data_IF_449784090193
#
_entry.id   IF_449784090193
#
_cell.length_a   1.000
_cell.length_b   1.000
_cell.length_c   1.000
_cell.angle_alpha   90.00
_cell.angle_beta   90.00
_cell.angle_gamma   90.00
#
_symmetry.space_group_name_H-M   'P 1'
#
loop_
_entity.id
_entity.type
_entity.pdbx_description
1 polymer ?
#
# COMPACT_ATOMS: atom_id res chain seq x y z
N UNK A 1 21.95 12.67 41.34
CA UNK A 1 22.10 14.49 40.95
C UNK A 1 22.00 15.30 39.86
N UNK A 2 21.64 16.07 39.27
CA UNK A 2 21.34 17.32 38.68
C UNK A 2 20.02 16.38 37.33
N UNK A 3 18.80 17.49 37.45
CA UNK A 3 17.50 17.73 36.83
C UNK A 3 17.89 18.45 35.86
N UNK A 4 17.59 18.55 34.46
CA UNK A 4 17.22 19.64 33.73
C UNK A 4 15.74 19.21 33.02
N UNK A 5 15.06 20.44 33.37
CA UNK A 5 14.00 20.36 32.79
C UNK A 5 13.94 21.70 31.71
N UNK A 6 13.37 21.73 30.82
CA UNK A 6 12.99 22.61 30.04
C UNK A 6 11.74 22.71 28.72
N UNK A 7 10.68 22.68 29.47
CA UNK A 7 9.32 23.64 28.22
C UNK A 7 9.62 24.59 27.34
N UNK A 8 9.30 24.33 26.40
CA UNK A 8 8.97 25.49 25.59
C UNK A 8 7.59 25.56 24.81
N UNK A 9 6.61 25.94 26.06
CA UNK A 9 5.63 26.01 24.96
C UNK A 9 5.52 27.33 24.06
N UNK A 10 5.38 27.22 22.76
CA UNK A 10 5.40 28.14 22.18
C UNK A 10 3.53 28.70 21.49
N UNK A 11 2.73 29.57 21.94
CA UNK A 11 1.45 29.69 21.70
C UNK A 11 1.54 30.73 20.52
N UNK A 12 0.91 30.57 19.21
CA UNK A 12 1.08 31.92 18.39
C UNK A 12 -0.63 31.73 18.22
N UNK A 13 -0.75 33.18 18.19
CA UNK A 13 -2.32 33.57 18.63
C UNK A 13 -2.88 34.06 17.05
N UNK A 14 -4.17 33.80 16.46
CA UNK A 14 -5.34 34.29 15.64
C UNK A 14 -4.46 35.49 15.18
N UNK A 15 -4.66 35.72 13.34
CA UNK A 15 -5.21 37.03 12.67
C UNK A 15 -6.13 36.96 11.96
N UNK A 16 -7.14 37.36 11.98
CA UNK A 16 -8.31 37.49 10.96
C UNK A 16 -7.96 38.59 10.28
N UNK A 17 -7.93 38.76 9.27
CA UNK A 17 -8.08 39.78 8.32
C UNK A 17 -9.35 39.55 6.86
N UNK A 18 -10.45 40.06 6.92
CA UNK A 18 -11.53 40.00 6.13
C UNK A 18 -10.79 41.16 5.22
N UNK A 19 -10.75 40.58 4.10
CA UNK A 19 -10.82 41.48 2.38
C UNK A 19 -11.87 40.97 1.85
N UNK A 20 -12.78 42.20 2.15
CA UNK A 20 -14.20 42.22 0.87
C UNK A 20 -13.97 43.19 -0.17
N UNK A 21 -13.85 42.74 -0.86
CA UNK A 21 -13.64 43.42 -2.45
C UNK A 21 -14.21 42.91 -3.62
N UNK A 22 -15.39 42.96 -4.00
CA UNK A 22 -15.48 42.35 -5.46
C UNK A 22 -15.47 42.35 -6.42
N UNK A 23 -14.92 41.92 -7.56
CA UNK A 23 -14.26 41.94 -8.66
C UNK A 23 -15.46 41.15 -9.48
N UNK A 24 -16.54 41.54 -10.61
CA UNK A 24 -16.98 40.72 -11.69
C UNK A 24 -16.10 40.16 -12.61
N UNK A 25 -15.53 38.98 -12.63
CA UNK A 25 -14.73 38.60 -14.23
C UNK A 25 -15.74 37.25 -14.92
N UNK A 26 -15.51 37.48 -15.55
CA UNK A 26 -16.02 36.74 -16.76
C UNK A 26 -15.90 34.94 -16.41
N UNK A 27 -17.05 34.10 -16.09
CA UNK A 27 -16.88 33.07 -16.08
C UNK A 27 -16.61 31.78 -17.37
N UNK A 28 -15.38 31.57 -17.19
CA UNK A 28 -14.88 30.16 -17.88
C UNK A 28 -15.14 29.03 -17.23
N UNK A 29 -16.85 28.30 -17.55
CA UNK A 29 -16.59 27.61 -16.82
C UNK A 29 -16.39 26.20 -17.82
N UNK A 30 -14.25 25.77 -17.39
CA UNK A 30 -14.24 24.94 -17.46
C UNK A 30 -14.41 23.88 -16.22
N UNK A 31 -15.15 22.66 -16.76
CA UNK A 31 -15.94 21.50 -16.31
C UNK A 31 -14.12 21.14 -15.56
N UNK A 32 -13.77 21.44 -14.35
CA UNK A 32 -12.89 19.97 -13.74
C UNK A 32 -13.41 18.87 -13.86
N UNK A 33 -13.02 18.13 -15.19
CA UNK A 33 -12.92 16.71 -14.99
C UNK A 33 -11.74 16.42 -13.74
N UNK A 34 -12.57 16.09 -12.80
CA UNK A 34 -11.58 15.57 -11.76
C UNK A 34 -11.49 13.61 -12.30
N UNK A 35 -10.06 14.12 -12.77
CA UNK A 35 -9.93 12.56 -13.50
C UNK A 35 -9.79 11.44 -11.80
N UNK A 36 -10.47 10.60 -11.75
CA UNK A 36 -10.38 9.51 -10.70
C UNK A 36 -9.25 8.55 -11.04
N UNK A 37 -7.89 8.64 -11.16
CA UNK A 37 -7.15 8.06 -11.07
C UNK A 37 -6.37 7.68 -9.52
N UNK A 38 -6.24 6.26 -9.36
CA UNK A 38 -6.00 5.98 -7.98
C UNK A 38 -5.73 4.52 -8.42
N UNK A 39 -4.40 4.01 -7.29
CA UNK A 39 -3.19 3.28 -7.34
C UNK A 39 -2.40 4.42 -8.48
N UNK A 40 -1.39 4.93 -8.00
CA UNK A 40 -0.50 5.73 -8.42
C UNK A 40 -1.22 5.19 -10.41
N UNK A 41 -2.42 5.86 -10.85
CA UNK A 41 -2.69 5.84 -12.10
C UNK A 41 -3.62 4.22 -12.19
N UNK A 42 -3.76 4.08 -11.07
CA UNK A 42 -4.76 2.88 -11.00
C UNK A 42 -6.35 2.96 -11.12
N UNK A 43 -7.24 2.34 -10.97
CA UNK A 43 -8.05 2.43 -10.83
C UNK A 43 -9.72 2.04 -9.61
N UNK A 44 -10.16 2.61 -9.42
CA UNK A 44 -10.69 2.14 -8.26
C UNK A 44 -11.76 1.18 -8.48
N UNK A 45 -11.64 -0.11 -7.79
CA UNK A 45 -12.71 -1.03 -7.97
C UNK A 45 -13.80 -1.67 -7.14
N UNK A 46 -15.16 -2.26 -8.05
CA UNK A 46 -16.06 -2.64 -7.57
C UNK A 46 -16.11 -3.07 -6.13
N UNK A 47 -16.88 -2.30 -5.20
CA UNK A 47 -17.14 -3.23 -3.91
C UNK A 47 -17.17 -4.97 -4.36
N UNK A 48 -16.40 -5.39 -3.30
CA UNK A 48 -16.26 -6.96 -3.09
C UNK A 48 -15.15 -7.75 -4.52
N UNK A 49 -14.98 -6.85 -5.06
CA UNK A 49 -13.50 -6.82 -5.97
C UNK A 49 -12.49 -7.15 -5.21
N UNK A 50 -11.21 -8.57 -5.33
CA UNK A 50 -10.72 -8.56 -4.62
C UNK A 50 -10.54 -8.94 -3.17
N UNK A 51 -11.61 -9.69 -3.13
CA UNK A 51 -11.97 -10.21 -1.36
C UNK A 51 -10.82 -10.41 -0.32
N UNK A 52 -9.79 -11.17 -1.48
CA UNK A 52 -8.51 -11.51 -0.50
C UNK A 52 -7.70 -10.11 -0.24
N UNK A 53 -7.76 -9.20 -0.78
CA UNK A 53 -6.95 -8.09 -0.90
C UNK A 53 -7.58 -6.84 0.49
N UNK A 54 -6.81 -7.00 1.38
CA UNK A 54 -7.35 -5.99 2.53
C UNK A 54 -6.79 -4.97 2.77
N UNK A 55 -7.03 -3.71 4.01
CA UNK A 55 -6.26 -3.19 4.40
C UNK A 55 -5.53 -3.67 5.57
N UNK A 56 -4.87 -3.43 6.23
CA UNK A 56 -3.77 -3.65 7.65
C UNK A 56 -3.71 -2.35 8.30
N UNK A 57 -4.74 -2.27 9.83
CA UNK A 57 -4.54 -0.95 10.21
C UNK A 57 -3.80 -1.25 11.46
N UNK A 58 -2.33 -1.02 11.60
CA UNK A 58 -1.65 -1.06 13.14
C UNK A 58 -1.87 0.11 13.75
N UNK A 59 -2.10 -0.28 15.44
CA UNK A 59 -2.52 0.76 16.32
C UNK A 59 -1.18 1.08 16.94
N UNK A 60 -0.40 2.04 17.14
CA UNK A 60 0.65 2.17 18.41
C UNK A 60 0.46 2.81 19.50
N UNK A 61 1.02 3.15 20.47
CA UNK A 61 0.58 4.44 21.65
C UNK A 61 0.38 5.72 20.92
N UNK A 62 1.47 6.05 19.84
CA UNK A 62 1.69 7.57 19.51
C UNK A 62 1.10 7.64 17.98
N UNK A 63 0.03 6.71 17.67
CA UNK A 63 -0.57 6.42 16.32
C UNK A 63 -1.29 6.06 15.91
N UNK A 64 -1.35 5.53 14.59
CA UNK A 64 -2.09 4.59 13.60
C UNK A 64 -0.60 4.51 12.22
N UNK A 65 -0.54 3.10 11.20
CA UNK A 65 0.13 2.81 10.36
C UNK A 65 -1.12 2.03 9.11
N UNK A 66 -0.95 2.37 8.12
CA UNK A 66 -2.04 1.47 7.07
C UNK A 66 -0.98 0.91 6.14
N UNK A 67 -1.55 -0.15 6.19
CA UNK A 67 -0.79 -0.99 4.89
C UNK A 67 -1.81 -1.82 4.05
N UNK A 68 -1.55 -2.38 3.15
CA UNK A 68 -2.56 -3.64 2.08
C UNK A 68 -1.73 -5.04 3.06
N UNK A 69 -2.76 -5.78 2.62
CA UNK A 69 -2.40 -7.61 2.73
C UNK A 69 -3.04 -8.33 2.10
N UNK A 70 -2.62 -9.21 1.88
CA UNK A 70 -3.50 -10.63 1.19
C UNK A 70 -3.88 -11.84 1.39
N UNK A 71 -5.15 -12.13 1.89
CA UNK A 71 -5.21 -13.29 2.50
C UNK A 71 -4.72 -13.99 1.64
N UNK A 72 -3.37 -15.43 2.16
CA UNK A 72 -3.20 -16.57 1.30
C UNK A 72 -4.03 -18.14 1.79
N UNK A 73 -4.90 -18.07 3.16
CA UNK A 73 -5.34 -19.07 3.35
C UNK A 73 -6.51 -18.58 4.50
N UNK A 74 -7.58 -18.99 4.91
CA UNK A 74 -8.41 -19.01 6.23
C UNK A 74 -7.88 -18.14 6.99
N UNK A 75 -6.74 -17.91 7.42
CA UNK A 75 -6.53 -17.45 8.84
C UNK A 75 -5.10 -16.79 8.49
N UNK A 76 -4.54 -16.53 7.33
CA UNK A 76 -3.09 -15.54 7.31
C UNK A 76 -3.28 -15.25 5.94
N UNK A 77 -2.58 -13.76 6.55
CA UNK A 77 -2.42 -12.77 5.46
C UNK A 77 -0.87 -12.17 5.32
N UNK A 78 -1.07 -12.81 4.00
CA UNK A 78 0.78 -12.10 3.75
C UNK A 78 0.65 -10.69 3.64
N UNK A 79 2.04 -9.76 3.85
CA UNK A 79 1.80 -8.43 4.16
C UNK A 79 4.08 -8.02 3.90
N UNK A 80 3.89 -6.83 3.84
CA UNK A 80 5.69 -6.50 4.25
C UNK A 80 5.73 -6.86 5.42
N UNK A 81 7.25 -7.12 5.92
CA UNK A 81 7.44 -7.13 7.31
C UNK A 81 7.85 -5.07 7.82
N UNK A 82 8.06 -4.70 7.18
CA UNK A 82 8.10 -2.92 7.22
C UNK A 82 6.83 -2.84 8.19
N UNK A 83 5.65 -3.22 7.32
CA UNK A 83 4.60 -2.99 8.21
C UNK A 83 3.81 -3.39 9.70
N UNK A 84 4.59 -4.62 10.06
CA UNK A 84 4.48 -5.21 11.64
C UNK A 84 5.76 -5.31 12.41
N UNK A 85 6.80 -4.80 11.56
CA UNK A 85 7.98 -5.29 12.29
C UNK A 85 8.13 -4.73 13.63
N UNK A 86 7.67 -3.09 14.25
CA UNK A 86 7.38 -2.36 15.17
C UNK A 86 6.24 -2.59 16.19
N UNK A 87 5.08 -3.81 15.63
CA UNK A 87 4.52 -4.37 16.85
C UNK A 87 4.87 -5.28 17.56
N UNK A 88 4.05 -5.07 19.18
CA UNK A 88 4.00 -5.83 20.30
C UNK A 88 3.55 -7.57 19.18
N UNK A 89 4.48 -8.34 19.22
CA UNK A 89 4.32 -9.81 18.70
C UNK A 89 3.26 -10.29 20.11
N UNK A 90 3.37 -10.48 21.10
CA UNK A 90 2.76 -10.87 21.78
C UNK A 90 1.14 -10.74 22.16
N UNK A 91 1.13 -9.81 21.71
CA UNK A 91 -0.04 -8.82 21.49
C UNK A 91 -0.40 -7.69 20.19
N UNK A 92 -0.35 -7.73 19.13
CA UNK A 92 -0.18 -7.60 17.80
C UNK A 92 -1.50 -6.64 17.66
N UNK A 93 -1.49 -5.04 17.74
CA UNK A 93 -2.88 -4.14 17.34
C UNK A 93 -2.57 -3.87 16.00
N UNK A 94 -2.83 -5.01 15.14
CA UNK A 94 -3.52 -5.33 13.80
C UNK A 94 -4.58 -5.35 13.66
N UNK A 95 -5.16 -4.95 12.62
CA UNK A 95 -6.48 -5.40 12.51
C UNK A 95 -6.66 -5.33 10.76
N UNK A 96 -7.33 -6.52 10.40
CA UNK A 96 -7.98 -6.31 9.09
C UNK A 96 -9.50 -5.31 8.77
N UNK A 97 -9.12 -4.64 8.10
CA UNK A 97 -10.40 -3.64 7.31
C UNK A 97 -10.58 -3.63 6.23
N UNK A 98 -11.98 -3.54 5.55
CA UNK A 98 -12.21 -3.68 4.52
C UNK A 98 -13.76 -2.58 4.33
N UNK A 99 -13.66 -2.29 3.08
CA UNK A 99 -14.46 -1.12 2.82
C UNK A 99 -15.83 -1.37 2.58
N UNK A 100 -16.96 -0.97 3.58
CA UNK A 100 -18.08 -1.31 3.74
C UNK A 100 -19.27 -0.07 3.39
N UNK A 101 -20.62 0.00 3.41
CA UNK A 101 -21.24 0.90 3.65
C UNK A 101 -22.43 1.03 4.61
N UNK A 102 -22.70 2.00 5.27
CA UNK A 102 -23.55 2.17 6.17
C UNK A 102 -24.87 1.98 6.22
N UNK A 103 -25.76 2.31 7.02
CA UNK A 103 -27.32 1.70 6.40
C UNK A 103 -27.81 2.70 5.71
N UNK A 104 -27.32 4.01 5.24
CA UNK A 104 -27.42 4.45 4.51
C UNK A 104 -26.86 4.72 3.38
N UNK A 105 -26.20 3.89 2.86
CA UNK A 105 -25.11 3.35 1.76
C UNK A 105 -24.09 4.40 1.63
N UNK A 106 -23.47 4.68 2.61
CA UNK A 106 -22.56 5.91 2.32
C UNK A 106 -20.74 4.93 2.65
N UNK A 107 -19.81 5.31 2.48
CA UNK A 107 -18.81 4.28 2.29
C UNK A 107 -18.01 4.78 3.90
N UNK A 108 -17.98 3.47 4.53
CA UNK A 108 -17.20 3.43 5.39
C UNK A 108 -15.93 2.22 5.71
N UNK A 109 -15.60 2.29 6.96
CA UNK A 109 -14.53 1.28 6.93
C UNK A 109 -14.75 0.29 8.38
N UNK A 110 -15.03 -1.11 8.16
CA UNK A 110 -15.08 -1.92 9.18
C UNK A 110 -13.81 -3.13 9.21
N UNK A 111 -13.77 -2.95 11.15
CA UNK A 111 -13.11 -3.94 11.36
C UNK A 111 -13.68 -5.22 11.39
N UNK A 112 -12.60 -6.44 10.52
CA UNK A 112 -13.08 -7.93 10.33
C UNK A 112 -12.47 -8.84 11.48
N UNK A 113 -11.55 -8.07 12.05
CA UNK A 113 -10.48 -9.35 12.88
C UNK A 113 -9.83 -7.94 13.74
N UNK A 114 -8.94 -8.82 14.61
CA UNK A 114 -7.68 -8.26 15.40
C UNK A 114 -6.77 -9.59 15.06
N UNK A 115 -5.39 -9.18 14.53
CA UNK A 115 -4.50 -9.97 14.57
C UNK A 115 -4.46 -11.11 15.95
N UNK A 116 -3.75 -12.41 15.87
CA UNK A 116 -3.78 -13.01 17.41
C UNK A 116 -2.04 -13.70 16.85
N UNK A 117 -1.28 -13.27 16.10
CA UNK A 117 0.21 -13.47 15.81
C UNK A 117 0.81 -12.84 14.51
N UNK A 118 2.17 -12.65 14.77
CA UNK A 118 2.99 -12.14 13.46
C UNK A 118 4.49 -12.98 13.64
N UNK A 119 4.22 -13.24 12.34
CA UNK A 119 5.82 -13.74 11.74
C UNK A 119 6.58 -13.34 10.88
N UNK A 120 7.38 -12.36 11.20
CA UNK A 120 8.62 -11.54 10.41
C UNK A 120 9.78 -12.38 9.89
N UNK A 121 10.34 -12.50 8.67
CA UNK A 121 11.33 -12.74 7.73
C UNK A 121 12.35 -12.64 9.01
N UNK A 122 13.08 -14.26 8.91
CA UNK A 122 14.19 -13.40 10.28
C UNK A 122 15.41 -12.99 9.35
N UNK A 123 15.68 -12.42 8.34
CA UNK A 123 16.55 -12.05 7.90
C UNK A 123 16.17 -10.34 7.41
N UNK A 124 14.57 -10.34 8.00
CA UNK A 124 14.53 -8.69 7.82
C UNK A 124 14.98 -7.64 9.02
N UNK A 125 16.05 -6.72 8.40
CA UNK A 125 16.71 -5.85 10.11
C UNK A 125 15.88 -4.95 10.51
N UNK A 126 14.60 -4.50 10.34
CA UNK A 126 13.55 -3.70 10.99
C UNK A 126 14.33 -2.01 10.92
N UNK A 127 14.73 -1.81 9.55
CA UNK A 127 15.61 -0.65 9.35
C UNK A 127 14.42 0.31 8.30
N UNK A 128 13.40 -0.27 8.28
CA UNK A 128 12.51 0.44 7.30
C UNK A 128 12.47 0.24 5.94
N UNK A 129 13.32 -0.24 5.42
CA UNK A 129 14.12 -0.21 3.75
C UNK A 129 13.74 -1.23 3.01
N UNK A 130 13.92 -1.20 1.81
CA UNK A 130 13.74 -1.86 0.64
C UNK A 130 14.18 -3.33 0.65
N UNK A 131 14.01 -4.10 1.14
CA UNK A 131 14.57 -5.69 1.20
C UNK A 131 13.96 -6.64 0.56
N UNK A 132 14.22 -7.79 0.36
CA UNK A 132 13.83 -8.71 -0.71
C UNK A 132 13.36 -9.83 0.45
N UNK A 133 13.94 -9.55 2.20
CA UNK A 133 13.44 -10.31 3.19
C UNK A 133 12.11 -9.41 4.12
N UNK A 134 11.87 -8.36 2.87
CA UNK A 134 10.77 -7.80 3.83
C UNK A 134 9.38 -7.82 3.96
N UNK A 135 9.30 -9.28 4.36
CA UNK A 135 7.95 -10.01 4.56
C UNK A 135 7.79 -10.62 5.22
N UNK A 136 6.22 -10.98 5.55
CA UNK A 136 5.83 -10.87 7.64
C UNK A 136 4.32 -11.98 7.02
N UNK A 137 3.89 -12.37 7.44
CA UNK A 137 2.66 -13.43 8.02
C UNK A 137 1.63 -13.22 9.04
N UNK A 138 0.57 -12.65 9.31
CA UNK A 138 -0.06 -12.03 10.32
C UNK A 138 -1.21 -12.92 10.65
N UNK A 139 -1.11 -13.66 11.11
CA UNK A 139 -2.50 -15.06 11.49
C UNK A 139 -4.03 -14.55 12.35
N UNK A 140 -4.81 -14.63 11.79
CA UNK A 140 -6.33 -14.38 12.09
C UNK A 140 -7.06 -15.53 12.67
N UNK A 141 -8.21 -15.19 13.33
CA UNK A 141 -9.04 -15.96 13.47
C UNK A 141 -9.95 -16.48 12.64
N UNK A 142 -10.59 -17.70 12.05
CA UNK A 142 -11.04 -18.31 11.51
C UNK A 142 -12.50 -17.36 11.15
N UNK A 143 -12.69 -17.25 9.75
CA UNK A 143 -14.22 -16.37 9.41
C UNK A 143 -13.76 -15.30 9.29
N UNK A 144 -12.50 -14.37 8.97
CA UNK A 144 -11.92 -12.81 9.12
C UNK A 144 -11.33 -13.09 7.62
N UNK A 145 -11.15 -14.25 6.79
CA UNK A 145 -10.73 -14.17 5.44
C UNK A 145 -12.81 -14.19 4.80
N UNK A 146 -12.37 -13.34 3.93
CA UNK A 146 -13.49 -13.26 2.51
C UNK A 146 -13.23 -14.46 1.32
N UNK A 147 -12.19 -14.13 1.24
CA UNK A 147 -11.03 -15.10 0.27
C UNK A 147 -10.02 -15.57 0.12
N UNK A 148 -9.16 -16.26 -0.66
CA UNK A 148 -8.01 -16.67 -0.11
C UNK A 148 -7.38 -16.17 -1.83
N UNK A 149 -5.90 -15.29 -1.78
CA UNK A 149 -5.05 -16.13 -3.06
C UNK A 149 -4.33 -17.06 -3.09
N UNK A 150 -4.11 -17.45 -4.51
CA UNK A 150 -3.82 -18.75 -4.83
C UNK A 150 -2.34 -18.01 -5.07
N UNK A 151 -1.16 -18.66 -4.31
CA UNK A 151 0.37 -18.12 -4.40
C UNK A 151 1.16 -18.80 -5.83
N UNK A 152 1.47 -17.54 -6.53
CA UNK A 152 2.32 -18.80 -7.83
C UNK A 152 3.36 -19.49 -7.41
N UNK A 153 3.24 -20.53 -7.99
CA UNK A 153 4.30 -21.52 -7.89
C UNK A 153 5.49 -21.29 -8.84
N UNK A 154 5.56 -20.49 -9.93
CA UNK A 154 6.08 -20.32 -11.07
C UNK A 154 6.92 -19.18 -10.79
N UNK A 155 8.25 -18.61 -10.90
CA UNK A 155 9.24 -17.31 -11.29
C UNK A 155 8.24 -16.67 -11.80
N UNK A 156 8.56 -14.83 -11.55
CA UNK A 156 8.41 -13.98 -12.36
C UNK A 156 9.19 -14.30 -13.45
N UNK A 157 9.10 -13.68 -14.47
CA UNK A 157 9.69 -13.35 -15.84
C UNK A 157 9.55 -11.77 -16.54
N UNK A 158 10.78 -11.05 -17.10
CA UNK A 158 10.51 -9.72 -17.60
C UNK A 158 9.28 -10.38 -19.16
N UNK A 159 8.81 -9.03 -19.18
CA UNK A 159 7.61 -8.76 -20.06
C UNK A 159 6.47 -9.28 -19.71
N UNK A 160 6.12 -10.41 -18.79
CA UNK A 160 5.30 -10.68 -17.94
C UNK A 160 4.31 -9.49 -17.58
N UNK A 161 2.49 -9.73 -17.58
CA UNK A 161 1.74 -8.89 -17.54
C UNK A 161 1.18 -8.86 -16.09
N UNK A 162 1.40 -7.89 -15.37
CA UNK A 162 1.07 -8.00 -13.63
C UNK A 162 -0.11 -7.20 -13.31
N UNK A 163 -0.73 -7.50 -12.27
CA UNK A 163 -1.84 -6.33 -11.60
C UNK A 163 -1.56 -6.39 -10.48
N UNK A 164 -1.34 -4.92 -9.82
CA UNK A 164 -1.39 -4.34 -8.38
C UNK A 164 -2.36 -4.65 -7.90
N UNK A 165 -2.67 -4.74 -6.34
CA UNK A 165 -3.99 -3.88 -5.80
C UNK A 165 -3.82 -3.41 -4.40
N UNK A 166 -4.64 -2.58 -4.18
CA UNK A 166 -3.88 -1.60 -2.77
C UNK A 166 -5.04 -0.96 -2.63
N UNK A 167 -4.49 -0.43 -1.15
CA UNK A 167 -5.06 0.70 -0.42
C UNK A 167 -4.19 2.26 -0.36
N UNK A 168 -3.24 2.14 -1.29
CA UNK A 168 -2.34 3.33 -1.17
C UNK A 168 -3.28 4.48 -1.66
N UNK A 169 -1.88 5.41 -1.79
CA UNK A 169 -2.20 7.01 -2.52
C UNK A 169 -2.41 6.71 -4.41
N UNK A 170 -3.03 7.26 -4.61
CA UNK A 170 -3.37 7.64 -6.21
C UNK A 170 -2.86 8.30 -6.78
N UNK A 171 -2.35 9.93 -5.87
CA UNK A 171 -1.05 10.64 -6.63
C UNK A 171 0.24 10.35 -5.91
N UNK A 172 1.23 10.34 -6.29
CA UNK A 172 2.75 10.58 -5.72
C UNK A 172 3.51 11.68 -6.51
N UNK A 173 3.84 12.60 -5.79
CA UNK A 173 4.50 13.79 -6.14
C UNK A 173 5.67 13.93 -5.10
N UNK A 174 6.88 14.48 -6.22
CA UNK A 174 7.96 15.29 -5.20
C UNK A 174 7.85 16.64 -4.92
N UNK A 175 8.01 17.18 -4.03
CA UNK A 175 8.17 18.46 -3.99
C UNK A 175 8.99 19.19 -2.64
N UNK A 176 9.26 20.74 -2.23
CA UNK A 176 10.52 21.05 -1.63
C UNK A 176 10.84 19.71 -0.27
N UNK A 177 9.64 19.40 0.11
CA UNK A 177 9.90 18.37 1.81
C UNK A 177 9.80 17.29 1.38
N UNK A 178 10.25 16.46 0.06
CA UNK A 178 10.36 15.35 -0.27
C UNK A 178 8.80 14.61 -1.60
N UNK A 179 8.73 13.12 -0.53
CA UNK A 179 8.25 12.47 -1.66
C UNK A 179 6.76 12.61 -0.59
N UNK A 180 5.75 12.86 -1.32
CA UNK A 180 4.51 13.00 -0.85
C UNK A 180 3.26 12.26 -1.83
N UNK A 181 2.08 12.36 -1.17
CA UNK A 181 0.65 11.54 -1.75
C UNK A 181 -0.53 11.71 -1.41
N UNK A 182 -1.00 11.64 -1.80
CA UNK A 182 -2.82 11.82 -1.58
C UNK A 182 -3.51 10.67 -2.16
N UNK A 183 -4.99 10.45 -1.62
CA UNK A 183 -6.15 9.89 -1.83
C UNK A 183 -6.17 8.25 -2.09
N UNK A 184 -5.13 8.21 -0.69
CA UNK A 184 -5.68 6.74 0.47
C UNK A 184 -6.75 6.45 0.75
N UNK A 185 -6.53 4.82 1.05
CA UNK A 185 -7.47 4.46 1.67
C UNK A 185 -8.93 3.64 0.88
N UNK A 186 -8.47 3.98 -0.11
CA UNK A 186 -9.87 3.11 -1.07
C UNK A 186 -9.23 2.10 -2.02
N UNK A 187 -9.90 0.88 -2.08
CA UNK A 187 -8.76 -0.42 -3.13
C UNK A 187 -8.95 0.12 -4.17
N UNK A 188 -8.37 -0.10 -4.82
CA UNK A 188 -7.96 -0.17 -6.49
C UNK A 188 -6.82 -1.06 -6.89
N UNK A 189 -7.08 -1.00 -8.23
CA UNK A 189 -6.14 -1.88 -9.14
C UNK A 189 -5.66 -0.93 -10.17
N UNK A 190 -4.53 -1.84 -10.62
CA UNK A 190 -3.72 -1.14 -11.94
C UNK A 190 -2.83 -2.28 -12.64
N UNK A 191 -2.35 -1.90 -14.09
CA UNK A 191 -2.15 -3.08 -14.40
C UNK A 191 -0.28 -2.20 -14.92
N UNK A 192 0.83 -3.52 -15.07
CA UNK A 192 1.72 -3.12 -15.72
C UNK A 192 2.62 -4.52 -16.42
N UNK A 193 4.09 -3.88 -16.47
CA UNK A 193 4.25 -5.22 -17.34
C UNK A 193 5.76 -5.34 -16.14
N UNK A 194 6.02 -6.10 -15.84
CA UNK A 194 7.46 -7.14 -14.89
C UNK A 194 8.96 -6.87 -16.03
N UNK A 195 9.23 -5.48 -15.79
CA UNK A 195 10.59 -5.12 -16.31
C UNK A 195 11.77 -5.79 -15.81
N UNK A 196 12.14 -6.30 -14.91
CA UNK A 196 13.17 -6.99 -13.98
C UNK A 196 12.73 -8.09 -13.24
N UNK A 197 13.48 -8.91 -12.98
CA UNK A 197 13.39 -9.80 -12.03
C UNK A 197 14.82 -10.49 -10.94
N UNK A 198 15.25 -9.89 -10.33
CA UNK A 198 16.73 -9.80 -9.94
C UNK A 198 16.99 -9.85 -8.36
N UNK A 199 17.67 -10.29 -7.41
CA UNK A 199 18.07 -9.99 -6.66
C UNK A 199 16.65 -10.22 -5.14
N UNK A 200 15.64 -11.11 -5.31
CA UNK A 200 14.91 -11.40 -4.73
C UNK A 200 13.80 -10.14 -4.50
N UNK A 201 13.65 -9.68 -6.09
CA UNK A 201 12.47 -8.34 -6.41
C UNK A 201 11.76 -8.66 -7.46
N UNK A 202 10.96 -8.56 -7.90
CA UNK A 202 9.95 -8.41 -9.25
C UNK A 202 9.77 -6.39 -9.16
N UNK A 203 10.56 -6.49 -10.15
CA UNK A 203 10.35 -4.84 -10.77
C UNK A 203 9.57 -4.00 -12.07
N UNK A 204 9.35 -3.23 -11.92
CA UNK A 204 8.47 -2.18 -12.94
C UNK A 204 8.81 -0.91 -12.65
N UNK A 205 8.54 -0.06 -13.83
CA UNK A 205 8.73 1.31 -14.12
C UNK A 205 7.24 1.75 -14.39
N UNK A 206 6.48 2.80 -13.68
CA UNK A 206 4.81 3.19 -13.31
C UNK A 206 5.22 4.65 -13.88
N UNK A 207 3.59 5.25 -13.84
CA UNK A 207 3.65 6.46 -14.20
C UNK A 207 3.17 7.25 -12.69
N UNK A 208 3.93 7.99 -12.06
CA UNK A 208 3.47 8.37 -10.95
C UNK A 208 2.39 9.33 -10.69
N UNK A 209 1.86 9.79 -11.92
CA UNK A 209 0.11 10.31 -12.23
C UNK A 209 -0.35 10.38 -13.33
N UNK A 210 -1.44 10.71 -13.31
CA UNK A 210 -2.06 10.40 -14.51
C UNK A 210 -1.46 11.67 -15.95
N UNK A 211 -1.30 11.03 -17.47
CA UNK A 211 -0.09 12.01 -17.93
C UNK A 211 -1.36 11.65 -19.44
N UNK A 212 -1.14 12.49 -20.12
CA UNK A 212 -1.85 12.54 -21.19
C UNK A 212 -1.55 11.27 -22.22
N UNK A 213 -2.35 10.51 -23.12
CA UNK A 213 -1.84 9.71 -23.61
C UNK A 213 -1.71 8.24 -22.49
N UNK A 214 -1.45 8.32 -21.20
CA UNK A 214 -1.72 7.12 -20.54
C UNK A 214 -3.36 7.08 -20.36
N UNK A 215 -3.61 5.33 -20.55
CA UNK A 215 -5.14 5.06 -20.37
C UNK A 215 -5.07 4.74 -18.55
N UNK A 216 -6.10 5.07 -17.90
CA UNK A 216 -6.41 4.70 -16.37
C UNK A 216 -6.31 3.56 -16.20
N UNK A 217 -5.66 2.92 -15.38
CA UNK A 217 -5.31 1.75 -14.96
C UNK A 217 -3.80 0.67 -15.48
N UNK A 218 -3.13 1.71 -16.15
CA UNK A 218 -2.25 1.34 -17.29
C UNK A 218 -0.89 2.18 -16.38
N UNK A 219 0.37 1.23 -16.77
CA UNK A 219 1.56 1.64 -16.14
C UNK A 219 1.41 1.86 -14.78
N UNK A 220 0.48 1.24 -13.76
CA UNK A 220 0.53 1.98 -12.65
C UNK A 220 1.86 1.41 -11.71
N UNK A 221 2.23 2.41 -10.50
CA UNK A 221 2.53 2.30 -9.60
C UNK A 221 2.34 2.03 -8.07
N UNK A 222 2.54 1.63 -7.45
CA UNK A 222 2.50 1.57 -5.88
C UNK A 222 3.39 2.44 -5.58
N UNK A 223 1.91 2.66 -4.61
CA UNK A 223 1.84 4.05 -3.69
C UNK A 223 2.26 4.10 -1.91
N UNK A 224 2.49 5.10 -1.21
CA UNK A 224 2.54 4.57 0.12
C UNK A 224 0.97 4.41 0.56
N UNK A 225 0.98 3.52 1.47
CA UNK A 225 -0.18 2.38 1.87
C UNK A 225 -0.53 1.26 0.89
N UNK A 226 0.55 0.92 -0.30
CA UNK A 226 0.09 -0.36 -0.81
C UNK A 226 1.32 -1.26 -0.56
N UNK A 227 2.27 -0.79 0.41
CA UNK A 227 3.20 -1.78 1.26
C UNK A 227 2.15 -2.76 1.53
N UNK A 228 2.71 -3.78 1.29
CA UNK A 228 2.35 -5.41 1.48
C UNK A 228 1.34 -5.46 0.70
N UNK A 229 0.59 -5.10 -0.06
CA UNK A 229 0.08 -5.40 -1.08
C UNK A 229 0.24 -6.02 -2.38
N UNK A 230 -0.39 -7.17 -3.35
CA UNK A 230 -0.07 -7.95 -3.72
C UNK A 230 0.39 -7.54 -4.98
N UNK A 231 0.90 -8.37 -6.06
CA UNK A 231 1.39 -8.35 -7.26
C UNK A 231 0.96 -9.64 -7.59
N UNK A 232 0.09 -9.72 -8.87
CA UNK A 232 -0.63 -10.72 -9.27
C UNK A 232 -0.02 -10.89 -10.47
N UNK A 233 0.20 -12.07 -11.48
CA UNK A 233 0.89 -12.88 -12.70
C UNK A 233 -0.94 -14.00 -12.75
N UNK A 234 -1.18 -13.53 -14.21
CA UNK A 234 -1.74 -14.66 -14.10
C UNK A 234 -3.39 -15.10 -12.63
N UNK A 235 -3.85 -13.30 -12.47
CA UNK A 235 -4.24 -14.10 -11.21
C UNK A 235 -3.76 -14.49 -10.02
N UNK A 236 -2.80 -15.00 -9.98
CA UNK A 236 -2.19 -15.60 -8.44
C UNK A 236 -0.87 -15.06 -8.13
N UNK A 237 -0.67 -14.58 -6.66
CA UNK A 237 0.19 -13.70 -6.23
C UNK A 237 1.45 -13.88 -6.34
N UNK A 238 2.56 -13.55 -6.89
CA UNK A 238 3.72 -13.68 -7.50
C UNK A 238 4.32 -12.40 -6.55
N UNK A 239 3.83 -11.95 -5.73
CA UNK A 239 4.52 -10.88 -5.22
C UNK A 239 4.16 -9.55 -4.48
N UNK A 240 5.17 -9.11 -3.37
CA UNK A 240 4.76 -8.65 -2.52
C UNK A 240 5.19 -7.09 -2.10
N UNK A 241 4.48 -6.05 -1.88
CA UNK A 241 4.91 -4.67 -2.14
C UNK A 241 5.65 -4.09 -1.38
N UNK A 242 7.02 -4.15 -1.56
CA UNK A 242 8.17 -3.45 -0.20
C UNK A 242 8.40 -1.95 -0.36
N UNK A 243 8.32 -1.65 -1.38
CA UNK A 243 8.72 0.01 -1.61
C UNK A 243 8.32 0.74 -3.18
N UNK A 244 8.96 2.03 -3.34
CA UNK A 244 9.22 2.36 -4.55
C UNK A 244 10.07 4.02 -4.49
N UNK A 245 10.00 4.67 -5.67
CA UNK A 245 10.78 5.58 -5.24
C UNK A 245 10.25 6.46 -7.02
N UNK A 246 10.56 7.53 -6.88
CA UNK A 246 10.36 8.58 -8.04
C UNK A 246 11.96 8.60 -8.55
N UNK A 247 12.18 8.81 -9.94
CA UNK A 247 13.62 9.48 -10.41
C UNK A 247 13.29 10.24 -11.66
N UNK A 248 14.03 11.15 -11.78
CA UNK A 248 13.47 11.96 -13.01
C UNK A 248 13.97 11.36 -14.68
N UNK A 249 13.19 11.06 -15.04
CA UNK A 249 13.53 10.73 -16.85
C UNK A 249 13.88 11.42 -17.91
N UNK A 250 14.67 12.76 -17.62
CA UNK A 250 14.68 13.65 -18.36
C UNK A 250 13.71 14.70 -18.78
N UNK A 251 12.25 14.07 -19.02
CA UNK A 251 11.00 15.42 -19.61
C UNK A 251 10.20 15.04 -18.42
N UNK A 252 10.57 14.89 -17.15
CA UNK A 252 9.24 14.50 -16.19
C UNK A 252 9.65 13.14 -15.36
N UNK A 253 8.94 12.53 -14.02
CA UNK A 253 9.34 12.01 -13.20
C UNK A 253 8.41 10.69 -13.18
N UNK A 254 9.27 9.16 -13.14
CA UNK A 254 9.06 7.80 -13.46
C UNK A 254 9.10 7.39 -11.91
N UNK A 255 8.73 6.12 -11.98
CA UNK A 255 8.16 5.62 -10.58
C UNK A 255 9.01 4.49 -10.44
N UNK A 256 10.02 4.13 -9.42
CA UNK A 256 10.12 2.34 -9.84
C UNK A 256 9.40 1.69 -8.35
N UNK A 257 9.30 0.46 -9.21
CA UNK A 257 7.85 -0.39 -7.58
C UNK A 257 8.96 -1.37 -7.75
N UNK A 258 9.13 -1.95 -6.29
CA UNK A 258 9.88 -3.04 -5.70
C UNK A 258 8.93 -3.89 -5.13
N UNK A 259 8.79 -5.37 -5.41
CA UNK A 259 8.02 -6.25 -4.60
C UNK A 259 8.88 -7.86 -4.72
N UNK A 260 8.91 -7.93 -3.47
CA UNK A 260 9.24 -9.38 -3.07
C UNK A 260 8.79 -9.95 -3.64
N UNK A 261 10.11 -10.93 -4.29
CA UNK A 261 9.31 -12.06 -5.31
C UNK A 261 9.19 -13.33 -4.42
N UNK A 262 8.09 -13.70 -3.98
CA UNK A 262 7.66 -14.85 -3.35
C UNK A 262 8.34 -16.56 -3.76
N UNK A 263 8.84 -16.13 -5.14
CA UNK A 263 9.41 -17.65 -5.50
C UNK A 263 11.15 -17.49 -5.41
N UNK A 264 11.41 -16.26 -4.65
CA UNK A 264 12.94 -16.61 -4.43
C UNK A 264 12.87 -17.03 -3.31
N UNK A 265 13.89 -18.02 -3.46
CA UNK A 265 14.99 -19.20 -2.18
C UNK A 265 14.28 -18.70 -0.64
N UNK A 266 14.68 -17.19 -0.28
CA UNK A 266 14.96 -16.65 0.78
C UNK A 266 13.67 -16.75 1.00
N UNK A 267 12.21 -15.77 0.16
CA UNK A 267 10.73 -15.75 0.78
C UNK A 267 10.25 -17.37 0.37
N UNK A 268 10.43 -18.28 -0.31
CA UNK A 268 9.92 -19.95 0.09
C UNK A 268 9.92 -20.33 1.12
N UNK A 269 11.85 -20.51 1.42
CA UNK A 269 11.89 -20.76 2.81
C UNK A 269 11.18 -20.40 4.18
N UNK A 270 10.86 -19.26 3.85
CA UNK A 270 10.21 -18.64 5.18
C UNK A 270 8.83 -19.15 4.94
N UNK A 271 7.90 -19.06 3.96
CA UNK A 271 6.66 -19.12 3.41
C UNK A 271 6.09 -20.79 3.55
N UNK A 272 7.30 -21.37 3.35
CA UNK A 272 7.35 -23.19 3.92
C UNK A 272 7.16 -23.42 5.30
N UNK A 273 7.73 -22.11 6.15
CA UNK A 273 8.13 -22.36 7.96
C UNK A 273 6.48 -22.21 7.94
N UNK A 274 6.16 -20.71 8.00
CA UNK A 274 5.39 -20.09 8.41
C UNK A 274 3.72 -20.44 8.14
N UNK A 275 3.68 -20.75 6.68
CA UNK A 275 2.45 -20.92 6.28
C UNK A 275 1.81 -22.79 6.88
N UNK A 276 0.70 -22.12 7.45
CA UNK A 276 -0.22 -23.23 7.77
C UNK A 276 -0.66 -24.18 6.47
N UNK A 277 -0.42 -25.53 6.65
CA UNK A 277 -0.82 -26.18 6.05
C UNK A 277 -2.48 -26.55 5.41
N UNK A 278 -3.20 -26.19 4.82
CA UNK A 278 -4.55 -26.79 4.59
C UNK A 278 -5.04 -28.16 4.95
#
# INVERSE_FOLDING_TARGET
MKKFSLLRSLVYGGLTVSFGAGLNGCGVKGDLQTSKVKVTNGVEVSPGAYPEVVELAMLFEDGSARCTGTFVNATQVLTAAHCVAEVDFENPEVYVVVDAQDDNGLPQKRALGKAISVAVHPDYPNDQSIRPSDLAVVDFEEGVSLAQAELRSKPAKKGEKLTIVGYGHNLTYMDYFGLNGEGGGLKRDGTNVVDDVADGFITFIGTPQAAEGIEPGTKALAGSGDSGGPLFIDGKLAGVTSGGGLYWAGSGYDGLSYYVDINSESSRSFLETVLKTK
#
